data_IF_117236753476
#
_entry.id   IF_117236753476
#
_cell.length_a   1.000
_cell.length_b   1.000
_cell.length_c   1.000
_cell.angle_alpha   90.00
_cell.angle_beta   90.00
_cell.angle_gamma   90.00
#
_symmetry.space_group_name_H-M   'P 1'
#
loop_
_entity.id
_entity.type
_entity.pdbx_description
1 polymer ?
#
# COMPACT_ATOMS: atom_id res chain seq x y z
N UNK A 1 12.13 21.70 19.73
CA UNK A 1 12.14 19.69 19.44
C UNK A 1 12.53 19.50 17.68
N UNK A 2 13.62 19.28 17.55
CA UNK A 2 14.24 19.44 15.89
C UNK A 2 13.50 18.02 15.91
N UNK A 3 12.92 17.41 14.52
CA UNK A 3 12.64 15.73 14.27
C UNK A 3 14.24 14.98 14.26
N UNK A 4 14.47 13.61 14.90
CA UNK A 4 15.34 13.08 14.94
C UNK A 4 15.72 13.04 13.22
N UNK A 5 16.51 13.06 12.39
CA UNK A 5 16.24 12.87 10.89
C UNK A 5 16.43 11.14 11.01
N UNK A 6 14.96 10.50 10.48
CA UNK A 6 15.51 9.41 10.25
C UNK A 6 15.76 8.95 9.08
N UNK A 7 17.12 8.54 8.56
CA UNK A 7 17.56 8.51 7.70
C UNK A 7 16.93 7.66 7.04
N UNK A 8 16.09 7.45 5.85
CA UNK A 8 15.01 6.51 5.10
C UNK A 8 16.01 5.34 4.87
N UNK A 9 15.84 4.03 5.30
CA UNK A 9 16.43 3.34 5.14
C UNK A 9 16.52 3.20 3.34
N UNK A 10 15.90 3.58 2.47
CA UNK A 10 15.81 3.57 0.77
C UNK A 10 16.52 4.59 0.61
N UNK A 11 17.35 5.45 1.41
CA UNK A 11 18.44 6.17 0.88
C UNK A 11 19.78 5.36 0.33
N UNK A 12 20.10 4.26 1.06
CA UNK A 12 21.25 3.72 1.47
C UNK A 12 20.98 2.18 0.26
N UNK A 13 20.07 1.65 0.09
CA UNK A 13 19.62 0.54 0.04
C UNK A 13 18.57 0.22 -1.05
N UNK A 14 18.67 0.57 -2.47
CA UNK A 14 17.57 0.72 -3.50
C UNK A 14 16.43 -0.62 -3.40
N UNK A 15 15.75 -0.60 -4.01
CA UNK A 15 14.43 -1.35 -3.92
C UNK A 15 15.00 -3.11 -3.72
N UNK A 16 16.29 -3.33 -4.52
CA UNK A 16 16.81 -4.79 -4.47
C UNK A 16 16.59 -5.60 -3.54
N UNK A 17 16.80 -5.03 -2.07
CA UNK A 17 17.12 -5.93 -0.96
C UNK A 17 16.25 -6.30 -0.16
N UNK A 18 14.88 -5.88 -0.62
CA UNK A 18 13.36 -6.39 -0.18
C UNK A 18 12.65 -7.34 -0.94
N UNK A 19 13.10 -8.33 -1.23
CA UNK A 19 12.24 -9.24 -1.87
C UNK A 19 11.50 -10.01 -0.83
N UNK A 20 10.03 -9.54 -0.91
CA UNK A 20 8.82 -10.53 -0.73
C UNK A 20 8.39 -10.83 -1.95
N UNK A 21 7.89 -11.98 -2.14
CA UNK A 21 7.55 -12.50 -3.11
C UNK A 21 6.97 -13.76 -2.95
N UNK A 22 6.13 -14.17 -2.40
CA UNK A 22 5.82 -15.61 -1.16
C UNK A 22 4.16 -15.91 -2.23
N UNK A 23 4.52 -17.16 -2.06
CA UNK A 23 3.03 -17.83 -2.52
C UNK A 23 2.21 -19.03 -1.62
N UNK A 24 1.09 -18.89 -1.48
CA UNK A 24 0.37 -19.60 -0.60
C UNK A 24 -1.01 -19.59 -1.51
N UNK A 25 -1.01 -21.36 -1.79
CA UNK A 25 -1.99 -22.02 -3.19
C UNK A 25 -2.39 -20.63 -4.37
N UNK A 26 -3.33 -19.97 -4.40
CA UNK A 26 -3.49 -19.32 -5.53
C UNK A 26 -3.06 -17.58 -4.94
N UNK A 27 -2.72 -17.97 -3.62
CA UNK A 27 -2.62 -15.96 -3.51
C UNK A 27 -0.68 -16.02 -3.40
N UNK A 28 -0.46 -14.70 -3.94
CA UNK A 28 1.05 -14.20 -4.20
C UNK A 28 1.01 -13.33 -3.28
N UNK A 29 1.77 -12.89 -3.01
CA UNK A 29 2.01 -11.61 -1.32
C UNK A 29 3.53 -11.03 -1.99
N UNK A 30 3.24 -9.93 -2.49
CA UNK A 30 4.84 -9.22 -2.41
C UNK A 30 4.35 -7.80 -2.20
N UNK A 31 5.66 -7.19 -2.49
CA UNK A 31 5.37 -5.47 -2.30
C UNK A 31 5.11 -4.87 -3.77
N UNK A 32 4.38 -3.76 -3.51
CA UNK A 32 3.87 -3.16 -4.59
C UNK A 32 5.20 -2.17 -5.76
N UNK A 33 5.38 -2.71 -7.13
CA UNK A 33 6.55 -1.91 -7.92
C UNK A 33 6.11 -0.98 -8.09
N UNK A 34 4.95 -0.67 -8.38
CA UNK A 34 4.47 0.97 -9.30
C UNK A 34 3.39 1.79 -8.46
N UNK A 35 3.47 2.83 -9.04
CA UNK A 35 2.20 3.81 -8.46
C UNK A 35 0.89 3.25 -8.37
N UNK A 36 0.91 2.88 -9.60
CA UNK A 36 -0.49 2.22 -9.84
C UNK A 36 -0.81 1.40 -8.78
N UNK A 37 -0.29 0.35 -8.91
CA UNK A 37 -0.54 -1.13 -7.50
C UNK A 37 -0.74 -0.50 -5.97
N UNK A 38 0.06 1.04 -5.99
CA UNK A 38 -0.14 1.25 -4.57
C UNK A 38 -1.63 2.13 -4.68
N UNK A 39 -2.15 3.16 -5.65
CA UNK A 39 -2.71 3.58 -5.92
C UNK A 39 -4.13 2.33 -5.77
N UNK A 40 -4.06 1.59 -6.48
CA UNK A 40 -5.19 0.24 -6.52
C UNK A 40 -5.41 -0.01 -4.75
N UNK A 41 -4.10 -0.52 -4.19
CA UNK A 41 -4.29 -0.98 -2.64
C UNK A 41 -5.01 0.01 -1.93
N UNK A 42 -5.02 1.49 -2.03
CA UNK A 42 -5.22 2.44 -1.56
C UNK A 42 -6.78 2.94 -1.81
N UNK A 43 -6.82 2.78 -2.74
CA UNK A 43 -8.44 2.42 -3.53
C UNK A 43 -9.16 1.10 -2.59
N UNK A 44 -8.83 0.10 -2.66
CA UNK A 44 -9.08 -0.98 -1.70
C UNK A 44 -9.50 -1.03 -0.53
N UNK A 45 -8.32 -0.80 0.36
CA UNK A 45 -8.51 0.04 1.41
C UNK A 45 -9.56 0.50 1.52
N UNK A 46 -9.90 1.72 0.78
CA UNK A 46 -11.10 2.65 0.99
C UNK A 46 -12.12 2.00 1.10
N UNK A 47 -12.46 1.27 0.32
CA UNK A 47 -13.78 0.39 -0.38
C UNK A 47 -14.16 -0.37 1.04
N UNK A 48 -12.98 -1.23 1.54
CA UNK A 48 -13.46 -1.99 2.91
C UNK A 48 -13.83 -1.32 4.28
N UNK A 49 -12.82 0.01 4.39
CA UNK A 49 -13.26 0.65 5.87
C UNK A 49 -13.76 1.78 5.77
N UNK A 50 -14.20 2.56 4.51
CA UNK A 50 -15.22 3.46 4.54
C UNK A 50 -16.57 3.20 3.93
N UNK A 51 -16.77 2.09 2.64
CA UNK A 51 -18.11 1.81 2.31
C UNK A 51 -18.22 0.81 2.80
N UNK A 52 -17.93 -0.38 2.91
CA UNK A 52 -18.10 -1.46 3.84
C UNK A 52 -17.93 -1.50 5.34
N UNK A 53 -17.24 -1.09 5.87
CA UNK A 53 -17.18 -1.09 7.19
C UNK A 53 -17.45 -0.21 8.06
N UNK A 54 -18.02 1.17 7.65
CA UNK A 54 -18.36 1.98 7.84
C UNK A 54 -17.78 3.64 8.76
N UNK A 55 -16.10 3.02 8.71
CA UNK A 55 -15.35 4.30 9.13
C UNK A 55 -15.69 5.39 8.74
N UNK A 56 -15.11 6.58 9.03
CA UNK A 56 -15.07 7.98 8.42
C UNK A 56 -14.06 8.58 8.50
N UNK A 57 -14.03 9.00 6.83
CA UNK A 57 -13.38 9.51 5.90
C UNK A 57 -12.78 10.75 6.08
N UNK A 58 -11.70 11.68 5.90
CA UNK A 58 -11.59 12.94 6.25
C UNK A 58 -12.00 13.55 4.45
N UNK A 59 -12.62 14.42 4.30
CA UNK A 59 -12.98 15.20 3.19
C UNK A 59 -12.15 15.40 1.75
N UNK A 60 -11.47 15.10 1.74
CA UNK A 60 -10.15 14.28 0.91
C UNK A 60 -9.74 12.67 0.34
N UNK A 61 -10.10 11.93 1.52
CA UNK A 61 -10.09 10.79 1.37
C UNK A 61 -11.69 10.41 0.51
N UNK A 62 -12.93 10.96 1.10
CA UNK A 62 -13.68 11.08 0.38
C UNK A 62 -14.14 11.20 -1.31
N UNK A 63 -13.57 12.63 -1.51
CA UNK A 63 -13.44 13.04 -2.99
C UNK A 63 -12.30 11.85 -3.91
N UNK A 64 -11.22 11.56 -2.89
CA UNK A 64 -10.52 10.53 -4.14
C UNK A 64 -11.05 9.40 -3.73
N UNK A 65 -11.38 8.39 -2.61
CA UNK A 65 -11.66 7.52 -3.01
C UNK A 65 -10.79 6.45 -2.44
N UNK A 66 -9.63 7.47 -1.88
CA UNK A 66 -8.45 6.46 -1.22
C UNK A 66 -8.40 6.63 0.13
N UNK A 67 -7.61 5.59 1.17
CA UNK A 67 -7.43 5.75 2.31
C UNK A 67 -5.95 6.13 2.51
N UNK A 68 -5.84 7.44 2.37
CA UNK A 68 -3.64 7.74 2.72
C UNK A 68 -3.71 8.25 3.51
N UNK A 69 -2.34 8.08 4.03
CA UNK A 69 -2.40 8.70 5.51
C UNK A 69 -0.87 9.42 5.44
N UNK A 70 -0.10 10.13 6.51
CA UNK A 70 1.69 10.27 6.19
C UNK A 70 2.38 9.37 6.76
N UNK A 71 2.02 8.51 6.89
CA UNK A 71 3.04 7.00 6.60
C UNK A 71 3.47 6.28 5.78
N UNK A 72 2.47 6.50 4.46
CA UNK A 72 2.36 5.62 3.00
C UNK A 72 3.45 6.11 2.83
N UNK A 73 4.31 7.75 2.68
CA UNK A 73 4.89 7.83 2.49
C UNK A 73 6.25 7.31 2.25
N UNK A 74 6.16 6.73 3.86
CA UNK A 74 7.33 5.97 4.52
C UNK A 74 7.31 4.00 4.10
N UNK A 75 6.37 3.81 4.19
CA UNK A 75 6.00 2.24 3.80
C UNK A 75 6.73 1.48 2.47
N UNK A 76 6.52 0.09 2.95
CA UNK A 76 6.66 -0.50 1.46
C UNK A 76 5.02 -1.32 1.40
N UNK A 77 4.11 -1.02 0.01
CA UNK A 77 3.16 -1.61 0.36
C UNK A 77 3.04 -3.28 0.01
N UNK A 78 2.57 -4.11 0.73
CA UNK A 78 2.33 -5.19 1.06
C UNK A 78 0.78 -5.40 -0.08
N UNK A 79 1.45 -6.36 -1.31
CA UNK A 79 0.10 -6.88 -1.79
C UNK A 79 -0.19 -8.05 -2.05
N UNK A 80 -1.57 -8.69 -1.77
CA UNK A 80 -2.03 -10.04 -2.23
C UNK A 80 -2.94 -9.88 -3.48
N UNK A 81 -2.48 -10.22 -4.46
CA UNK A 81 -2.58 -11.01 -5.65
C UNK A 81 -3.01 -12.41 -5.81
N UNK A 82 -4.48 -12.46 -6.00
CA UNK A 82 -4.91 -13.65 -6.68
C UNK A 82 -4.89 -14.08 -7.92
N UNK A 83 -4.20 -14.99 -8.25
CA UNK A 83 -3.38 -15.48 -9.70
C UNK A 83 -4.81 -16.23 -10.72
N UNK A 84 -5.44 -16.88 -10.18
CA UNK A 84 -6.49 -16.98 -10.66
C UNK A 84 -7.62 -15.95 -11.40
N UNK A 85 -7.78 -14.88 -10.69
CA UNK A 85 -8.34 -13.80 -10.93
C UNK A 85 -8.05 -12.94 -12.18
N UNK A 86 -6.89 -12.92 -12.92
CA UNK A 86 -6.10 -12.59 -13.35
C UNK A 86 -5.91 -11.21 -13.62
N UNK A 87 -4.99 -10.15 -14.08
CA UNK A 87 -4.68 -8.83 -13.67
C UNK A 87 -5.93 -8.00 -14.03
N UNK A 88 -6.45 -7.60 -12.95
CA UNK A 88 -7.38 -6.49 -12.61
C UNK A 88 -6.82 -5.17 -12.95
#
# INVERSE_FOLDING_TARGET
MTPFPIADPRDAEGFAARQIDERVGRLRVRLAETEAEIDAALALRYRIFYEEMAARPTGEMARLKRDFDAFDAHCDHLIVLDEDLGVG
#
